data_IF_654945362208
#
_entry.id   IF_654945362208
#
_cell.length_a   1.000
_cell.length_b   1.000
_cell.length_c   1.000
_cell.angle_alpha   90.00
_cell.angle_beta   90.00
_cell.angle_gamma   90.00
#
_symmetry.space_group_name_H-M   'P 1'
#
loop_
_entity.id
_entity.type
_entity.pdbx_description
1 polymer ?
#
# COMPACT_ATOMS: atom_id res chain seq x y z
N UNK A 1 -14.70 -10.96 1.87
CA UNK A 1 -13.19 -10.17 1.72
C UNK A 1 -12.66 -8.99 1.79
N UNK A 2 -12.62 -8.28 0.90
CA UNK A 2 -12.93 -6.72 0.98
C UNK A 2 -13.20 -5.89 2.23
N UNK A 3 -13.84 -6.10 2.88
CA UNK A 3 -14.77 -5.77 4.52
C UNK A 3 -13.73 -5.89 5.64
N UNK A 4 -12.64 -6.63 5.71
CA UNK A 4 -11.28 -6.80 6.98
C UNK A 4 -10.56 -6.12 6.20
N UNK A 5 -10.09 -5.90 4.86
CA UNK A 5 -8.97 -4.41 4.59
C UNK A 5 -9.04 -3.44 4.36
N UNK A 6 -10.67 -3.14 3.91
CA UNK A 6 -11.44 -1.64 4.41
C UNK A 6 -11.12 -1.26 5.72
N UNK A 7 -11.31 -1.66 6.68
CA UNK A 7 -11.62 -1.72 7.79
C UNK A 7 -9.76 -1.55 8.63
N UNK A 8 -9.11 -2.42 8.28
CA UNK A 8 -8.03 -2.40 8.33
C UNK A 8 -7.26 -0.74 7.68
N UNK A 9 -7.23 -0.37 6.57
CA UNK A 9 -7.17 0.48 5.77
C UNK A 9 -7.68 1.79 7.01
N UNK A 10 -8.89 1.60 7.56
CA UNK A 10 -9.54 2.60 8.23
C UNK A 10 -9.03 2.76 9.60
N UNK A 11 -8.34 1.86 9.82
CA UNK A 11 -7.62 1.85 11.31
C UNK A 11 -6.23 2.40 10.84
N UNK A 12 -5.33 1.83 10.10
CA UNK A 12 -4.19 2.52 9.51
C UNK A 12 -3.89 3.81 9.74
N UNK A 13 -4.97 4.64 8.80
CA UNK A 13 -5.30 6.08 8.49
C UNK A 13 -5.85 6.80 9.60
N UNK A 14 -6.77 6.03 11.01
CA UNK A 14 -6.53 6.76 11.88
C UNK A 14 -5.51 6.93 12.84
N UNK A 15 -5.03 6.07 13.10
CA UNK A 15 -3.24 5.80 13.66
C UNK A 15 -2.68 7.09 13.14
N UNK A 16 -2.01 6.78 11.41
CA UNK A 16 -1.13 8.08 11.04
C UNK A 16 -1.79 9.51 11.35
N UNK A 17 -2.97 9.61 11.70
CA UNK A 17 -3.56 10.83 11.75
C UNK A 17 -3.52 11.23 13.38
N UNK A 18 -3.42 9.97 14.27
CA UNK A 18 -3.51 10.52 15.62
C UNK A 18 -1.96 11.21 16.22
N UNK A 19 -0.93 10.39 15.11
CA UNK A 19 0.45 10.59 15.55
C UNK A 19 1.22 12.14 15.46
N UNK A 20 0.31 12.53 14.78
CA UNK A 20 0.47 14.26 14.60
C UNK A 20 -0.22 14.81 15.43
N UNK A 21 -1.15 14.47 16.34
CA UNK A 21 -1.35 15.14 17.72
C UNK A 21 -0.57 14.76 18.93
N UNK A 22 0.23 13.64 18.72
CA UNK A 22 1.41 13.55 19.76
C UNK A 22 2.40 14.34 19.48
N UNK A 23 3.11 15.09 18.52
CA UNK A 23 3.98 15.08 18.04
C UNK A 23 4.01 16.69 18.05
N UNK A 24 3.17 17.05 17.82
CA UNK A 24 3.10 18.27 17.33
C UNK A 24 1.90 19.18 18.79
N UNK A 25 2.95 19.64 19.64
CA UNK A 25 2.12 19.82 20.90
C UNK A 25 1.89 21.73 20.95
N UNK A 26 2.96 22.14 20.03
CA UNK A 26 2.47 23.78 20.60
C UNK A 26 1.48 24.35 19.27
N UNK A 27 1.03 23.47 18.26
CA UNK A 27 -0.26 24.22 17.12
C UNK A 27 -1.26 24.29 18.11
N UNK A 28 -2.28 25.33 17.63
CA UNK A 28 -3.29 24.86 18.43
C UNK A 28 -4.52 24.05 17.75
N UNK A 29 -4.98 23.34 18.83
CA UNK A 29 -6.27 22.09 19.01
C UNK A 29 -7.09 21.91 17.62
N UNK A 30 -7.58 22.35 17.17
CA UNK A 30 -8.35 23.06 16.02
C UNK A 30 -7.35 23.09 15.02
N UNK A 31 -6.49 23.57 14.71
CA UNK A 31 -5.75 23.25 13.51
C UNK A 31 -5.17 21.59 13.28
N UNK A 32 -4.57 21.46 14.00
CA UNK A 32 -3.90 19.86 14.60
C UNK A 32 -5.28 18.67 14.23
N UNK A 33 -6.11 18.87 14.61
CA UNK A 33 -7.26 18.11 14.46
C UNK A 33 -7.61 18.10 13.13
N UNK A 34 -7.98 19.24 12.38
CA UNK A 34 -8.42 19.26 10.89
C UNK A 34 -7.26 18.95 10.50
N UNK A 35 -5.89 19.12 10.69
CA UNK A 35 -5.03 18.46 9.78
C UNK A 35 -4.71 16.93 9.68
N UNK A 36 -4.96 16.61 10.66
CA UNK A 36 -4.78 14.94 11.13
C UNK A 36 -6.16 14.29 10.49
N UNK A 37 -7.64 14.84 9.90
CA UNK A 37 -8.34 14.65 9.37
C UNK A 37 -8.28 14.58 7.94
N UNK A 38 -7.55 15.63 7.76
CA UNK A 38 -7.08 15.64 6.20
C UNK A 38 -6.32 14.61 5.46
N UNK A 39 -5.04 14.31 6.46
CA UNK A 39 -4.00 13.58 6.06
C UNK A 39 -4.56 11.82 6.16
N UNK A 40 -5.51 11.62 7.54
CA UNK A 40 -5.71 10.22 7.21
C UNK A 40 -7.03 10.50 6.09
N UNK A 41 -8.33 11.11 5.30
CA UNK A 41 -8.54 10.92 4.53
C UNK A 41 -7.17 10.62 2.85
N UNK A 42 -6.80 11.77 2.98
CA UNK A 42 -5.68 11.49 1.54
C UNK A 42 -4.59 10.14 1.65
N UNK A 43 -4.79 9.76 3.11
CA UNK A 43 -3.86 8.55 3.21
C UNK A 43 -5.05 6.91 2.46
N UNK A 44 -6.06 7.10 3.54
CA UNK A 44 -7.00 6.49 2.79
C UNK A 44 -7.28 6.03 1.39
N UNK A 45 -7.52 7.49 0.34
CA UNK A 45 -8.17 7.72 -0.76
C UNK A 45 -6.81 7.06 -1.40
N UNK A 46 -5.77 7.32 -1.10
CA UNK A 46 -3.76 7.23 -1.80
C UNK A 46 -3.71 5.71 -1.86
N UNK A 47 -4.04 5.02 -0.78
CA UNK A 47 -3.77 3.69 -0.53
C UNK A 47 -4.86 2.79 -1.34
N UNK A 48 -6.06 3.05 -1.21
CA UNK A 48 -7.12 2.79 -1.70
C UNK A 48 -6.84 2.10 -3.05
N UNK A 49 -7.43 4.05 -3.78
CA UNK A 49 -6.92 4.11 -4.97
C UNK A 49 -6.28 3.54 -5.53
N UNK A 50 -4.68 3.44 -5.18
CA UNK A 50 -3.67 2.90 -5.03
C UNK A 50 -3.21 1.57 -5.59
N UNK A 51 -4.27 1.01 -4.52
CA UNK A 51 -4.14 -0.75 -4.62
C UNK A 51 -5.12 -1.04 -5.72
N UNK A 52 -6.19 0.06 -6.33
CA UNK A 52 -6.71 -0.77 -7.53
C UNK A 52 -6.38 -0.70 -8.39
N UNK A 53 -5.52 0.69 -8.98
CA UNK A 53 -4.79 0.85 -9.60
C UNK A 53 -4.02 -0.06 -10.05
N UNK A 54 -3.22 -0.27 -9.47
CA UNK A 54 -1.85 -1.63 -9.01
C UNK A 54 -2.65 -2.83 -9.99
N UNK A 55 -3.53 -3.22 -9.06
CA UNK A 55 -4.46 -4.34 -9.31
C UNK A 55 -4.41 -4.26 -10.84
N UNK A 56 -5.62 -3.61 -11.49
CA UNK A 56 -5.81 -3.35 -12.76
C UNK A 56 -4.82 -2.85 -14.20
N UNK A 57 -3.92 -2.11 -13.53
CA UNK A 57 -2.44 -2.09 -14.11
C UNK A 57 -1.87 -3.60 -14.51
N UNK A 58 -1.78 -4.33 -13.46
CA UNK A 58 -1.19 -5.75 -13.50
C UNK A 58 -1.99 -6.25 -14.19
N UNK A 59 -3.51 -6.69 -13.86
CA UNK A 59 -4.03 -7.61 -14.25
C UNK A 59 -4.12 -7.82 -16.17
N UNK A 60 -4.66 -6.03 -16.59
CA UNK A 60 -5.04 -5.63 -17.63
C UNK A 60 -3.43 -5.48 -18.53
N UNK A 61 -2.63 -4.77 -18.01
CA UNK A 61 -1.15 -4.68 -18.96
C UNK A 61 -0.04 -5.17 -18.92
N UNK A 62 0.41 -6.19 -17.86
CA UNK A 62 1.40 -6.80 -17.69
C UNK A 62 1.04 -7.94 -17.67
N UNK A 63 0.14 -8.84 -17.10
CA UNK A 63 -0.57 -10.66 -16.98
C UNK A 63 0.02 -11.17 -18.11
N UNK A 64 -0.97 -10.62 -19.38
CA UNK A 64 -0.45 -11.43 -20.28
C UNK A 64 0.53 -10.80 -21.15
N UNK A 65 1.07 -10.06 -21.64
CA UNK A 65 1.85 -9.84 -22.65
C UNK A 65 3.54 -9.88 -21.71
N UNK A 66 3.75 -9.50 -20.53
CA UNK A 66 5.08 -9.59 -19.74
C UNK A 66 5.49 -11.07 -19.03
N UNK A 67 4.22 -11.60 -18.36
CA UNK A 67 4.31 -12.75 -17.75
C UNK A 67 3.76 -14.58 -18.39
N UNK A 68 2.88 -13.97 -19.33
CA UNK A 68 2.60 -15.06 -20.36
C UNK A 68 1.03 -16.05 -19.09
N UNK A 69 0.62 -14.94 -18.28
CA UNK A 69 -0.20 -15.44 -17.46
C UNK A 69 -1.94 -15.00 -18.10
N UNK A 70 -2.81 -16.08 -17.64
CA UNK A 70 -4.05 -15.76 -17.92
C UNK A 70 -4.63 -14.51 -16.79
N UNK A 71 -5.53 -13.57 -17.52
CA UNK A 71 -6.47 -12.47 -17.19
C UNK A 71 -6.90 -12.85 -15.57
N UNK A 72 -6.44 -13.07 -14.32
CA UNK A 72 -7.66 -13.15 -13.33
C UNK A 72 -7.65 -12.15 -12.30
N UNK A 73 -8.68 -11.59 -11.85
CA UNK A 73 -8.81 -9.98 -11.82
C UNK A 73 -8.63 -10.93 -10.10
N UNK A 74 -9.30 -11.68 -9.58
CA UNK A 74 -9.34 -12.38 -8.45
C UNK A 74 -8.14 -12.59 -7.78
N UNK A 75 -7.26 -13.57 -8.43
CA UNK A 75 -5.96 -13.64 -8.17
C UNK A 75 -5.18 -12.45 -8.09
N UNK A 76 -5.04 -11.62 -8.72
CA UNK A 76 -4.08 -10.47 -8.42
C UNK A 76 -4.89 -9.67 -7.76
N UNK A 77 -6.02 -9.62 -7.20
CA UNK A 77 -7.13 -8.91 -6.08
C UNK A 77 -6.00 -9.30 -4.66
N UNK A 78 -6.63 -10.60 -4.51
CA UNK A 78 -5.95 -11.24 -3.32
C UNK A 78 -4.12 -11.37 -3.04
N UNK A 79 -3.36 -11.60 -3.97
CA UNK A 79 -1.91 -11.60 -3.82
C UNK A 79 -1.78 -10.06 -3.65
N UNK A 80 -2.03 -8.64 -3.87
CA UNK A 80 -2.15 -7.47 -3.77
C UNK A 80 -2.54 -6.98 -3.05
N UNK A 81 -3.84 -7.60 -2.18
CA UNK A 81 -4.48 -7.32 -1.03
C UNK A 81 -3.42 -7.62 0.10
N UNK A 82 -3.11 -9.21 0.42
CA UNK A 82 -2.17 -10.04 1.07
C UNK A 82 -1.01 -9.10 1.18
N UNK A 83 -0.47 -8.45 0.29
CA UNK A 83 0.65 -7.40 0.37
C UNK A 83 0.87 -6.21 0.55
N UNK A 84 -0.11 -5.34 0.27
CA UNK A 84 -0.51 -4.13 0.76
C UNK A 84 -0.92 -4.22 2.25
N UNK A 85 -1.72 -4.88 2.39
CA UNK A 85 -2.33 -4.82 4.01
C UNK A 85 -0.96 -4.60 4.91
N UNK A 86 0.24 -5.35 4.84
CA UNK A 86 1.24 -4.92 5.53
C UNK A 86 2.07 -4.34 5.25
N UNK A 87 2.28 -3.43 3.93
CA UNK A 87 2.85 -1.98 3.72
C UNK A 87 1.82 -0.98 4.67
N UNK A 88 0.41 -1.46 4.95
CA UNK A 88 -0.21 -0.31 5.44
C UNK A 88 -0.04 -0.16 6.76
N UNK A 89 0.42 -1.51 7.13
CA UNK A 89 0.67 -1.39 8.69
C UNK A 89 2.16 -0.95 9.27
N UNK A 90 2.78 -1.57 8.14
CA UNK A 90 4.26 -0.74 8.62
C UNK A 90 4.32 0.87 8.03
N UNK A 91 3.57 1.51 7.48
CA UNK A 91 3.33 2.66 7.19
C UNK A 91 2.85 3.36 8.48
N UNK A 92 1.67 2.75 8.94
CA UNK A 92 1.21 3.18 10.45
C UNK A 92 1.90 3.32 11.60
N UNK A 93 2.70 2.08 11.45
CA UNK A 93 3.59 2.14 12.24
C UNK A 93 4.56 3.21 12.19
N UNK A 94 5.38 3.66 11.36
CA UNK A 94 6.42 4.49 10.96
C UNK A 94 6.27 5.70 11.23
N UNK A 95 4.95 6.11 11.07
CA UNK A 95 4.15 7.42 11.27
C UNK A 95 4.04 6.97 13.01
N UNK A 96 3.70 6.24 13.82
CA UNK A 96 3.32 6.48 15.28
C UNK A 96 5.29 6.63 15.70
N UNK A 97 5.73 5.64 15.33
CA UNK A 97 7.51 5.55 16.01
C UNK A 97 8.14 6.71 14.94
N UNK A 98 8.32 7.69 14.34
CA UNK A 98 9.31 8.14 13.53
C UNK A 98 10.64 8.39 13.79
N UNK A 99 11.14 8.11 14.78
CA UNK A 99 12.93 7.84 15.02
C UNK A 99 12.92 6.51 15.12
N UNK A 100 12.10 5.45 14.28
CA UNK A 100 12.13 3.67 14.72
C UNK A 100 12.64 3.59 13.39
N UNK A 101 13.79 4.17 12.76
CA UNK A 101 14.02 3.68 11.11
C UNK A 101 13.84 2.07 11.15
N UNK A 102 14.43 1.40 11.57
CA UNK A 102 14.40 -0.06 11.17
C UNK A 102 13.18 -0.64 10.95
N UNK A 103 12.03 -0.25 11.02
CA UNK A 103 10.33 -0.39 11.09
C UNK A 103 10.56 -0.69 9.38
N UNK A 104 11.16 0.00 8.72
CA UNK A 104 11.13 0.24 7.38
C UNK A 104 12.00 -1.20 6.72
N UNK A 105 12.69 -2.26 7.65
CA UNK A 105 13.06 -3.03 7.62
C UNK A 105 12.43 -4.19 6.95
N UNK A 106 10.92 -3.93 7.82
CA UNK A 106 10.22 -5.02 7.50
C UNK A 106 9.16 -4.83 6.09
N UNK A 107 9.58 -3.87 5.61
CA UNK A 107 9.03 -4.05 4.04
C UNK A 107 9.67 -5.05 3.47
N UNK A 108 10.86 -5.68 3.15
CA UNK A 108 11.92 -6.69 3.03
C UNK A 108 10.42 -8.28 3.23
N UNK A 109 9.97 -7.84 4.25
CA UNK A 109 8.93 -9.28 4.15
C UNK A 109 7.94 -9.19 3.17
N UNK A 110 7.40 -7.88 2.53
CA UNK A 110 6.70 -7.61 1.44
C UNK A 110 7.32 -8.29 0.57
N UNK A 111 8.36 -8.00 -0.06
CA UNK A 111 8.87 -9.03 -1.15
C UNK A 111 8.69 -10.52 -0.96
N UNK A 112 9.18 -11.06 0.13
CA UNK A 112 8.89 -12.14 0.41
C UNK A 112 7.19 -12.31 0.10
N UNK A 113 6.62 -12.16 0.82
CA UNK A 113 4.88 -12.29 0.30
C UNK A 113 4.46 -12.28 -1.04
N UNK A 114 4.79 -11.67 -1.67
CA UNK A 114 4.80 -10.96 -3.34
C UNK A 114 5.70 -12.53 -3.81
N UNK A 115 6.16 -12.79 -3.77
CA UNK A 115 7.25 -14.01 -3.80
C UNK A 115 6.59 -15.08 -3.83
N UNK A 116 6.68 -15.30 -2.87
CA UNK A 116 5.73 -16.92 -2.01
C UNK A 116 3.65 -16.75 -2.61
N UNK A 117 3.23 -15.40 -2.10
CA UNK A 117 2.04 -15.53 -3.11
C UNK A 117 2.17 -15.45 -4.99
N UNK A 118 2.73 -14.93 -5.28
CA UNK A 118 2.77 -15.50 -7.03
C UNK A 118 2.88 -16.70 -7.46
N UNK A 119 4.04 -17.14 -6.58
CA UNK A 119 3.74 -18.67 -6.62
C UNK A 119 3.14 -19.40 -6.70
N UNK A 120 2.44 -19.58 -5.15
CA UNK A 120 1.52 -20.35 -4.90
C UNK A 120 -0.29 -19.63 -5.71
N UNK A 121 -0.06 -18.61 -6.16
CA UNK A 121 -1.37 -18.16 -6.63
C UNK A 121 -1.58 -18.33 -8.05
N UNK A 122 -0.28 -18.60 -8.68
CA UNK A 122 -0.04 -18.37 -10.49
C UNK A 122 0.83 -19.96 -10.37
N UNK A 123 0.12 -20.64 -10.92
CA UNK A 123 0.84 -22.46 -11.07
C UNK A 123 1.52 -21.95 -11.91
N UNK A 124 1.83 -21.53 -13.01
CA UNK A 124 2.38 -21.30 -14.26
C UNK A 124 3.45 -20.24 -14.16
N UNK A 125 3.57 -19.98 -13.45
CA UNK A 125 5.04 -19.11 -13.48
C UNK A 125 6.04 -19.43 -13.11
N UNK A 126 6.98 -19.20 -14.42
CA UNK A 126 8.66 -19.69 -13.96
C UNK A 126 9.13 -18.94 -13.54
N UNK A 127 10.16 -19.46 -12.63
CA UNK A 127 11.02 -19.50 -11.81
C UNK A 127 11.84 -18.02 -12.02
N UNK A 128 12.19 -17.70 -13.32
CA UNK A 128 12.87 -16.71 -13.82
C UNK A 128 11.88 -15.33 -14.10
N UNK A 129 10.62 -15.77 -14.10
CA UNK A 129 9.65 -14.44 -14.27
C UNK A 129 8.96 -13.80 -12.95
N UNK A 130 9.18 -14.94 -12.07
CA UNK A 130 8.61 -15.11 -10.67
C UNK A 130 9.43 -13.77 -10.17
N UNK A 131 11.27 -13.64 -10.41
CA UNK A 131 11.64 -12.10 -10.49
C UNK A 131 10.88 -10.97 -10.23
N UNK A 132 11.29 -11.37 -11.88
CA UNK A 132 10.51 -9.58 -12.36
C UNK A 132 9.35 -9.22 -11.83
N UNK A 133 8.41 -10.52 -11.89
CA UNK A 133 6.81 -10.31 -10.91
C UNK A 133 7.28 -9.48 -10.45
N UNK A 134 7.64 -9.86 -9.08
CA UNK A 134 7.99 -9.33 -8.11
C UNK A 134 8.46 -7.93 -7.68
N UNK A 135 9.51 -7.72 -8.45
CA UNK A 135 10.27 -6.42 -8.83
C UNK A 135 9.21 -5.50 -9.23
N UNK A 136 8.35 -5.74 -10.47
CA UNK A 136 7.74 -4.78 -10.64
C UNK A 136 6.58 -4.30 -9.99
N UNK A 137 5.91 -5.65 -9.46
CA UNK A 137 5.06 -5.43 -8.30
C UNK A 137 5.14 -4.87 -7.16
N UNK A 138 6.13 -4.65 -6.56
CA UNK A 138 6.91 -4.01 -5.65
C UNK A 138 6.92 -2.86 -5.79
N UNK A 139 7.49 -2.29 -6.89
CA UNK A 139 7.77 -1.07 -8.08
C UNK A 139 6.46 -0.50 -7.80
N UNK A 140 5.62 -1.19 -8.24
CA UNK A 140 4.18 -0.23 -8.43
C UNK A 140 3.28 -0.13 -7.46
N UNK A 141 3.10 -0.86 -6.55
CA UNK A 141 2.83 -1.15 -4.85
C UNK A 141 3.21 -0.02 -4.34
N UNK A 142 4.31 0.81 -4.67
CA UNK A 142 5.04 1.89 -4.18
C UNK A 142 4.78 3.00 -4.36
N UNK A 143 5.19 2.80 -5.66
CA UNK A 143 5.60 4.33 -7.04
C UNK A 143 3.93 4.88 -6.83
N UNK A 144 2.69 4.02 -6.75
CA UNK A 144 1.33 4.43 -7.62
C UNK A 144 0.92 5.23 -6.30
N UNK A 145 0.26 4.44 -5.31
CA UNK A 145 0.38 5.64 -3.65
C UNK A 145 0.99 6.25 -3.40
N UNK A 146 2.28 6.36 -3.43
CA UNK A 146 3.01 7.78 -2.99
C UNK A 146 2.29 8.83 -4.25
N UNK A 147 2.99 8.23 -5.47
CA UNK A 147 2.33 9.53 -6.49
C UNK A 147 0.80 10.33 -6.07
N UNK A 148 -0.12 9.41 -5.90
CA UNK A 148 -1.44 9.84 -5.39
C UNK A 148 -1.51 11.01 -4.56
N UNK A 149 -0.82 9.92 -3.17
CA UNK A 149 -0.72 11.08 -1.37
C UNK A 149 0.05 12.06 -2.18
N UNK A 150 1.29 12.35 -2.75
CA UNK A 150 1.78 13.64 -3.31
C UNK A 150 0.97 14.85 -3.88
N UNK A 151 -0.03 14.09 -5.06
CA UNK A 151 -0.66 14.86 -5.90
C UNK A 151 -1.77 15.42 -4.47
N UNK A 152 -2.23 14.61 -3.94
CA UNK A 152 -3.68 15.00 -2.98
C UNK A 152 -3.23 16.19 -2.11
N UNK A 153 -2.27 15.94 -1.54
CA UNK A 153 -1.64 16.61 -0.76
C UNK A 153 -1.38 18.13 -1.10
N UNK A 154 -1.01 18.35 -2.33
CA UNK A 154 -0.64 19.26 -3.03
C UNK A 154 -2.29 19.84 -3.81
N UNK A 155 -3.06 19.43 -3.65
CA UNK A 155 -4.75 19.59 -4.07
C UNK A 155 -5.61 20.00 -2.40
N UNK A 156 -4.99 19.65 -1.66
CA UNK A 156 -5.57 20.43 -0.81
C UNK A 156 -4.92 20.77 0.30
N UNK A 157 -5.18 22.14 -0.27
CA UNK A 157 -4.12 23.19 0.74
C UNK A 157 -4.82 23.04 2.47
#
# INVERSE_FOLDING_TARGET
FYFPLIIMMIICATIGSISSFIFEIEADFVTLFLESIKNAVVFFIAYFLGFFVVTLIFNELLASPFFYMERDLDKCFTLFAYSSSLMWCIKALVLLFPNMLFLYLLNFYAIYLIWTGAVVIFDNLQKEMTVKFTLIALLLLYCIPLGIENIMLKLIP
#
